data_IF_463372053195
#
_entry.id   IF_463372053195
#
_cell.length_a   1.000
_cell.length_b   1.000
_cell.length_c   1.000
_cell.angle_alpha   90.00
_cell.angle_beta   90.00
_cell.angle_gamma   90.00
#
_symmetry.space_group_name_H-M   'P 1'
#
loop_
_entity.id
_entity.type
_entity.pdbx_description
1 polymer ?
#
# COMPACT_ATOMS: atom_id res chain seq x y z
N UNK A 1 48.87 21.24 -0.78
CA UNK A 1 48.28 22.21 0.86
C UNK A 1 46.96 21.16 0.18
N UNK A 2 46.87 20.40 1.43
CA UNK A 2 45.63 19.26 1.85
C UNK A 2 44.37 20.48 2.43
N UNK A 3 43.37 20.77 1.57
CA UNK A 3 42.33 21.99 2.54
C UNK A 3 41.51 20.94 3.63
N UNK A 4 40.92 21.40 4.34
CA UNK A 4 39.80 21.30 5.15
C UNK A 4 38.88 20.41 4.74
N UNK A 5 38.47 20.21 3.49
CA UNK A 5 37.55 19.02 3.07
C UNK A 5 38.21 17.84 2.73
N UNK A 6 39.50 17.62 3.51
CA UNK A 6 40.12 16.40 3.88
C UNK A 6 40.29 16.08 5.30
N UNK A 7 40.03 16.43 6.05
CA UNK A 7 40.15 16.20 7.77
C UNK A 7 39.36 14.59 7.92
N UNK A 8 38.37 14.17 7.20
CA UNK A 8 38.11 13.20 7.70
C UNK A 8 37.89 11.83 6.81
N UNK A 9 38.09 11.96 5.67
CA UNK A 9 37.92 11.02 4.30
C UNK A 9 39.33 10.30 4.13
N UNK A 10 39.33 9.01 4.65
CA UNK A 10 40.61 8.21 4.85
C UNK A 10 40.83 7.93 3.21
N UNK A 11 40.16 7.98 2.42
CA UNK A 11 40.78 7.52 1.24
C UNK A 11 40.69 8.91 0.26
N UNK A 12 41.29 9.98 -0.72
CA UNK A 12 41.26 10.42 -1.69
C UNK A 12 40.58 9.65 -3.15
N UNK A 13 40.44 8.28 -3.02
CA UNK A 13 39.74 8.00 -4.03
C UNK A 13 38.09 8.30 -4.58
N UNK A 14 37.91 8.46 -5.58
CA UNK A 14 36.29 8.50 -6.09
C UNK A 14 35.31 7.44 -5.01
N UNK A 15 34.38 8.15 -4.54
CA UNK A 15 33.40 7.66 -3.75
C UNK A 15 32.95 6.63 -4.50
N UNK A 16 33.46 5.35 -4.47
CA UNK A 16 32.89 3.93 -5.30
C UNK A 16 31.90 3.31 -4.07
N UNK A 17 30.94 4.21 -3.59
CA UNK A 17 29.64 3.06 -2.72
C UNK A 17 29.49 2.16 -3.97
N UNK A 18 30.32 0.83 -3.48
CA UNK A 18 29.13 -0.35 -3.92
C UNK A 18 27.48 -0.29 -4.56
N UNK A 19 27.42 -1.06 -5.26
CA UNK A 19 25.97 -1.37 -5.79
C UNK A 19 25.18 -1.76 -4.05
N UNK A 20 24.69 -1.20 -3.11
CA UNK A 20 23.88 -1.86 -1.94
C UNK A 20 22.73 -1.07 -2.56
N UNK A 21 21.63 -1.83 -3.07
CA UNK A 21 20.26 -1.92 -3.18
C UNK A 21 19.72 -2.38 -1.69
N UNK A 22 19.64 -0.95 -1.06
CA UNK A 22 18.89 -1.74 0.73
C UNK A 22 17.31 -1.70 -0.05
N UNK A 23 17.03 -3.29 0.50
CA UNK A 23 15.16 -2.88 -0.25
C UNK A 23 14.77 -2.07 1.18
N UNK A 24 13.01 -1.22 -0.09
CA UNK A 24 12.57 -1.06 0.81
C UNK A 24 11.61 -1.55 1.39
N UNK A 25 12.05 -1.62 3.12
CA UNK A 25 11.43 -2.54 4.56
C UNK A 25 10.09 -1.92 4.07
N UNK A 26 9.37 -1.26 4.17
CA UNK A 26 8.18 -0.07 4.45
C UNK A 26 8.13 1.02 3.24
N UNK A 27 6.61 0.58 2.64
CA UNK A 27 6.23 1.52 1.60
C UNK A 27 6.30 2.87 2.13
N UNK A 28 7.38 3.75 1.25
CA UNK A 28 7.76 5.41 1.58
C UNK A 28 6.47 6.15 2.23
N UNK A 29 5.26 5.50 1.02
CA UNK A 29 3.91 6.59 1.23
C UNK A 29 3.34 6.45 2.33
N UNK A 30 3.08 4.96 2.81
CA UNK A 30 2.70 4.17 4.54
C UNK A 30 3.39 4.89 5.24
N UNK A 31 4.36 4.84 5.41
CA UNK A 31 5.06 5.32 6.53
C UNK A 31 4.87 7.31 6.64
N UNK A 32 5.30 7.87 5.25
CA UNK A 32 5.01 9.42 5.05
C UNK A 32 3.19 9.64 5.84
N UNK A 33 2.22 8.84 5.49
CA UNK A 33 0.87 9.33 5.71
C UNK A 33 0.43 9.04 7.42
N UNK A 34 1.57 7.27 8.11
CA UNK A 34 1.88 7.43 9.19
C UNK A 34 2.21 8.45 10.10
N UNK A 35 3.44 9.16 9.47
CA UNK A 35 4.35 10.24 10.55
C UNK A 35 3.13 11.49 10.73
N UNK A 36 2.44 11.77 9.50
CA UNK A 36 2.00 13.01 9.97
C UNK A 36 0.34 12.95 10.80
N UNK A 37 0.49 11.58 11.36
CA UNK A 37 -0.56 11.14 12.33
C UNK A 37 0.02 11.13 13.94
N UNK A 38 1.00 10.39 13.75
CA UNK A 38 2.17 10.61 15.02
C UNK A 38 2.59 11.63 15.22
N UNK A 39 3.05 12.77 14.59
CA UNK A 39 3.94 14.07 14.88
C UNK A 39 2.64 14.82 15.78
N UNK A 40 1.41 14.91 15.41
CA UNK A 40 0.61 16.06 16.40
C UNK A 40 -0.23 14.95 17.34
N UNK A 41 -0.01 13.44 17.49
CA UNK A 41 -0.34 12.95 18.68
C UNK A 41 0.59 13.17 19.58
N UNK A 42 2.26 13.28 19.56
CA UNK A 42 3.23 13.58 20.16
C UNK A 42 2.85 15.12 20.62
N UNK A 43 2.74 15.99 19.52
CA UNK A 43 2.57 17.09 20.37
C UNK A 43 1.43 17.30 21.49
N UNK A 44 0.30 16.49 20.91
CA UNK A 44 -0.77 16.78 22.03
C UNK A 44 -0.21 15.94 23.29
N UNK A 45 0.70 14.87 23.23
CA UNK A 45 1.03 14.46 25.12
C UNK A 45 2.10 15.74 25.96
N UNK A 46 2.95 16.30 24.68
CA UNK A 46 3.67 17.02 25.50
C UNK A 46 2.78 18.30 26.21
N UNK A 47 1.71 18.45 25.36
CA UNK A 47 0.90 19.38 26.07
C UNK A 47 0.07 18.73 27.20
N UNK A 48 -0.27 17.91 27.19
CA UNK A 48 -0.98 17.51 28.19
C UNK A 48 -0.74 17.66 29.51
N UNK A 49 0.08 18.20 30.55
CA UNK A 49 0.44 18.42 31.83
C UNK A 49 -0.44 19.61 32.01
N UNK A 50 -0.85 20.59 30.78
CA UNK A 50 -1.16 21.94 30.75
C UNK A 50 -2.79 21.98 31.16
N UNK A 51 -3.30 21.04 31.18
CA UNK A 51 -4.95 20.53 30.99
C UNK A 51 -5.21 20.41 32.37
N UNK A 52 -5.90 20.93 33.19
CA UNK A 52 -6.16 20.88 34.22
C UNK A 52 -7.61 20.05 34.78
N UNK A 53 -8.91 20.08 33.93
CA UNK A 53 -9.97 18.81 34.14
C UNK A 53 -10.70 18.47 33.01
N UNK A 54 -11.26 17.03 32.86
CA UNK A 54 -11.34 16.06 32.04
C UNK A 54 -10.47 15.86 30.93
N UNK A 55 -9.12 15.29 31.74
CA UNK A 55 -8.09 15.35 31.07
C UNK A 55 -8.35 13.55 29.82
N UNK A 56 -8.25 12.60 30.87
CA UNK A 56 -8.49 11.35 30.03
C UNK A 56 -9.88 11.80 28.76
N UNK A 57 -11.12 11.97 29.12
CA UNK A 57 -11.97 12.78 28.37
C UNK A 57 -11.95 13.08 27.15
N UNK A 58 -10.60 14.18 27.31
CA UNK A 58 -10.37 15.20 25.87
C UNK A 58 -9.14 14.20 25.29
N UNK A 59 -8.51 13.63 25.84
CA UNK A 59 -7.27 12.83 25.45
C UNK A 59 -8.17 11.39 24.77
N UNK A 60 -9.06 10.62 25.32
CA UNK A 60 -9.25 9.44 24.37
C UNK A 60 -10.49 10.22 23.11
N UNK A 61 -11.03 11.26 23.40
CA UNK A 61 -11.97 11.85 21.80
C UNK A 61 -10.76 11.88 20.99
N UNK A 62 -9.38 12.73 21.49
CA UNK A 62 -8.44 13.14 20.25
C UNK A 62 -7.30 12.10 19.87
N UNK A 63 -7.00 10.84 20.56
CA UNK A 63 -6.68 10.18 19.81
C UNK A 63 -7.45 8.76 18.95
N UNK A 64 -8.79 8.48 19.38
CA UNK A 64 -9.63 7.92 18.68
C UNK A 64 -10.37 8.62 17.64
N UNK A 65 -10.15 10.36 17.23
CA UNK A 65 -10.54 10.78 16.32
C UNK A 65 -9.36 10.50 14.97
N UNK A 66 -7.95 10.84 15.61
CA UNK A 66 -6.34 10.49 15.20
C UNK A 66 -6.58 9.47 14.53
N UNK A 67 -6.64 8.33 15.19
CA UNK A 67 -7.15 7.05 14.64
C UNK A 67 -7.61 6.16 13.41
N UNK A 68 -8.84 7.06 13.85
CA UNK A 68 -10.26 7.27 12.28
C UNK A 68 -9.58 7.76 11.53
N UNK A 69 -8.66 8.97 11.38
CA UNK A 69 -8.41 9.29 10.42
C UNK A 69 -7.25 8.71 9.91
N UNK A 70 -5.97 8.14 11.19
CA UNK A 70 -4.91 7.47 10.07
C UNK A 70 -5.28 6.08 9.43
N UNK A 71 -6.78 5.38 10.31
CA UNK A 71 -7.23 4.20 9.45
C UNK A 71 -7.91 4.35 7.91
N UNK A 72 -8.87 5.52 8.15
CA UNK A 72 -8.88 6.22 6.76
C UNK A 72 -7.72 6.15 5.42
N UNK A 73 -6.84 7.21 6.26
CA UNK A 73 -6.02 7.16 4.79
C UNK A 73 -5.15 5.97 4.61
N UNK A 74 -4.71 5.13 5.66
CA UNK A 74 -3.84 3.66 5.44
C UNK A 74 -4.86 3.42 4.65
N UNK A 75 -6.69 3.15 4.49
CA UNK A 75 -7.35 2.32 3.54
C UNK A 75 -7.31 3.11 2.20
N UNK A 76 -6.99 4.02 1.91
CA UNK A 76 -7.24 4.82 0.95
C UNK A 76 -5.73 4.14 -0.06
N UNK A 77 -4.94 4.42 0.62
CA UNK A 77 -3.30 4.17 0.41
C UNK A 77 -3.10 2.67 0.24
N UNK A 78 -3.38 1.73 0.76
CA UNK A 78 -3.06 0.44 1.30
C UNK A 78 -3.10 -0.46 0.45
N UNK A 79 -2.99 -1.20 -0.68
CA UNK A 79 -3.24 -2.26 -1.54
C UNK A 79 -3.54 -3.67 -0.79
N UNK A 80 -3.98 -3.68 -0.22
CA UNK A 80 -4.70 -5.15 0.82
C UNK A 80 -6.02 -4.97 0.80
N UNK A 81 -6.60 -4.53 -0.28
CA UNK A 81 -8.41 -4.56 -0.12
C UNK A 81 -8.52 -6.17 -0.57
N UNK A 82 -7.97 -6.52 -1.85
CA UNK A 82 -7.97 -8.40 -1.54
C UNK A 82 -6.19 -8.89 -1.68
N UNK A 83 -6.24 -9.95 -1.37
CA UNK A 83 -4.56 -10.55 -1.08
C UNK A 83 -4.80 -12.17 -1.51
N UNK A 84 -3.99 -12.63 -2.43
CA UNK A 84 -4.43 -14.06 -2.89
C UNK A 84 -2.72 -14.19 -3.09
N UNK A 85 -2.40 -15.24 -2.26
CA UNK A 85 -1.00 -15.73 -2.44
C UNK A 85 -1.08 -17.61 -2.67
N UNK A 86 -0.24 -18.05 -3.66
CA UNK A 86 -0.51 -19.16 -4.08
C UNK A 86 1.30 -19.83 -4.33
N UNK A 87 2.02 -20.82 -3.98
CA UNK A 87 3.32 -21.83 -4.62
C UNK A 87 2.58 -22.07 -5.60
N UNK A 88 3.62 -21.61 -6.44
CA UNK A 88 3.89 -22.41 -8.06
C UNK A 88 4.97 -22.52 -8.07
N UNK A 89 5.07 -24.00 -9.31
CA UNK A 89 5.86 -24.33 -10.29
C UNK A 89 6.12 -23.54 -11.34
N UNK A 90 6.92 -22.84 -11.96
CA UNK A 90 6.62 -21.94 -13.33
C UNK A 90 7.37 -22.16 -14.24
N UNK A 91 7.82 -21.72 -15.30
CA UNK A 91 9.43 -20.76 -16.47
C UNK A 91 9.04 -19.74 -15.87
N UNK A 92 10.77 -19.30 -15.28
CA UNK A 92 10.84 -17.92 -15.12
C UNK A 92 10.69 -16.75 -16.59
N UNK A 93 12.05 -17.54 -17.20
CA UNK A 93 12.13 -16.58 -18.44
C UNK A 93 11.92 -16.97 -19.63
N UNK A 94 11.86 -16.55 -21.27
CA UNK A 94 11.68 -16.98 -22.52
C UNK A 94 13.20 -17.07 -22.49
N UNK A 95 13.09 -18.33 -23.76
CA UNK A 95 14.20 -19.16 -23.85
C UNK A 95 14.71 -20.17 -22.88
N UNK A 96 14.19 -20.16 -21.95
CA UNK A 96 14.94 -21.39 -20.50
C UNK A 96 13.69 -22.07 -20.68
N UNK A 97 13.45 -23.33 -20.49
CA UNK A 97 12.71 -25.05 -20.25
C UNK A 97 12.74 -24.13 -18.14
N UNK A 98 14.17 -24.12 -17.79
CA UNK A 98 14.20 -23.93 -16.27
C UNK A 98 12.80 -23.96 -15.59
N UNK A 99 12.44 -24.59 -14.73
CA UNK A 99 11.12 -24.37 -13.94
C UNK A 99 12.05 -23.85 -12.40
N UNK A 100 11.12 -23.14 -11.86
CA UNK A 100 10.97 -22.23 -10.21
C UNK A 100 9.70 -22.51 -9.44
N UNK A 101 10.17 -22.81 -8.32
CA UNK A 101 9.50 -22.48 -7.56
C UNK A 101 9.18 -21.68 -6.73
N UNK A 102 8.10 -20.75 -7.06
CA UNK A 102 7.82 -19.34 -6.56
C UNK A 102 6.75 -18.97 -5.65
N UNK A 103 6.26 -18.38 -5.15
CA UNK A 103 5.42 -18.04 -4.54
C UNK A 103 5.34 -16.44 -4.85
N UNK A 104 3.66 -16.61 -5.69
CA UNK A 104 2.96 -15.66 -5.95
C UNK A 104 2.22 -14.55 -5.05
N UNK A 105 2.02 -13.64 -4.90
CA UNK A 105 1.36 -12.61 -4.07
C UNK A 105 0.78 -11.54 -4.99
N UNK A 106 -0.34 -11.35 -4.92
CA UNK A 106 -1.46 -10.64 -5.33
C UNK A 106 -2.14 -9.98 -4.19
N UNK A 107 -1.71 -9.02 -4.39
CA UNK A 107 -2.18 -7.49 -4.04
C UNK A 107 -2.83 -6.32 -4.61
N UNK A 108 -4.47 -6.63 -4.54
CA UNK A 108 -5.28 -5.49 -5.32
C UNK A 108 -5.60 -4.56 -4.10
N UNK A 109 -4.79 -3.17 -4.78
CA UNK A 109 -5.65 -1.78 -3.87
C UNK A 109 -7.26 -1.70 -4.81
N UNK A 110 -7.08 -0.21 -4.49
CA UNK A 110 -8.68 0.47 -5.62
C UNK A 110 -7.91 0.83 -6.61
N UNK A 111 -6.96 1.61 -6.61
CA UNK A 111 -6.44 1.75 -8.22
C UNK A 111 -5.16 1.06 -8.72
N UNK A 112 -4.60 0.18 -7.91
CA UNK A 112 -3.14 -0.27 -8.32
C UNK A 112 -3.58 -1.18 -7.73
N UNK A 113 -2.59 -2.33 -8.60
CA UNK A 113 -2.18 -3.79 -7.67
C UNK A 113 -1.14 -4.28 -7.87
N UNK A 114 -0.16 -4.75 -6.36
CA UNK A 114 1.01 -5.55 -6.72
C UNK A 114 1.19 -6.78 -6.82
N UNK A 115 1.98 -6.58 -8.03
CA UNK A 115 2.33 -8.13 -7.71
C UNK A 115 3.78 -8.72 -7.22
N UNK A 116 3.71 -9.66 -6.55
CA UNK A 116 5.19 -10.26 -5.81
C UNK A 116 5.36 -11.50 -6.39
N UNK A 117 6.63 -11.70 -6.87
CA UNK A 117 7.24 -12.81 -7.16
C UNK A 117 8.48 -13.11 -5.76
N UNK A 118 8.20 -14.21 -5.00
CA UNK A 118 9.56 -14.69 -4.27
C UNK A 118 9.96 -16.10 -4.45
N UNK A 119 10.98 -16.40 -4.56
CA UNK A 119 11.44 -17.76 -4.68
C UNK A 119 11.64 -18.11 -3.02
N UNK A 120 11.19 -19.40 -2.56
CA UNK A 120 11.76 -19.64 -0.98
C UNK A 120 13.19 -20.45 -1.58
N UNK A 121 14.32 -19.70 -0.92
CA UNK A 121 15.46 -20.19 -0.97
C UNK A 121 15.60 -21.24 0.30
N UNK A 122 15.38 -22.51 0.11
CA UNK A 122 15.55 -23.43 0.89
C UNK A 122 17.28 -23.31 1.37
N UNK A 123 16.94 -22.52 3.03
CA UNK A 123 18.44 -22.44 3.49
C UNK A 123 19.34 -23.91 3.64
N UNK A 124 19.96 -24.07 2.24
CA UNK A 124 20.42 -24.90 2.48
C UNK A 124 21.98 -25.41 3.77
N UNK A 125 22.29 -25.97 4.20
CA UNK A 125 23.39 -26.16 5.23
C UNK A 125 24.48 -25.62 5.10
N UNK A 126 26.00 -24.82 4.89
CA UNK A 126 26.84 -25.03 4.51
C UNK A 126 27.25 -23.37 3.92
N UNK A 127 27.60 -22.41 4.46
CA UNK A 127 28.88 -21.72 3.48
C UNK A 127 28.78 -21.32 1.93
N UNK A 128 27.86 -21.01 1.50
CA UNK A 128 27.84 -20.27 0.21
C UNK A 128 26.87 -19.19 0.68
N UNK A 129 27.27 -17.84 -0.15
CA UNK A 129 26.84 -16.59 -0.93
C UNK A 129 25.28 -16.57 -1.15
N UNK A 130 24.38 -15.52 -0.02
CA UNK A 130 23.08 -15.57 -0.25
C UNK A 130 23.43 -14.72 -1.77
N UNK A 131 22.80 -15.30 -2.61
CA UNK A 131 22.43 -14.78 -4.03
C UNK A 131 20.93 -14.80 -3.23
N UNK A 132 20.85 -13.17 -3.41
CA UNK A 132 19.62 -12.66 -2.72
C UNK A 132 18.36 -13.17 -3.83
N UNK A 133 17.76 -14.21 -3.01
CA UNK A 133 16.12 -14.77 -3.19
C UNK A 133 15.55 -13.80 -4.72
N UNK A 134 14.92 -14.23 -5.73
CA UNK A 134 14.13 -13.84 -6.60
C UNK A 134 13.22 -13.29 -6.29
N UNK A 135 13.47 -11.51 -5.94
CA UNK A 135 12.19 -11.40 -4.90
C UNK A 135 11.63 -10.13 -6.03
N UNK A 136 11.03 -10.21 -6.91
CA UNK A 136 9.93 -9.13 -7.73
C UNK A 136 8.93 -8.58 -7.06
N UNK A 137 8.46 -7.03 -7.32
CA UNK A 137 7.81 -6.34 -6.37
C UNK A 137 7.00 -4.90 -7.14
N UNK A 138 5.97 -5.51 -8.09
CA UNK A 138 5.44 -5.07 -9.06
C UNK A 138 4.58 -4.40 -9.04
N UNK A 139 4.54 -2.63 -9.50
CA UNK A 139 3.09 -2.18 -9.14
C UNK A 139 2.09 -1.71 -10.22
N UNK A 140 1.19 -2.20 -10.81
CA UNK A 140 0.24 -1.53 -12.16
C UNK A 140 -0.75 -1.25 -11.44
N UNK A 141 -1.10 0.06 -12.58
CA UNK A 141 -2.55 1.29 -12.29
C UNK A 141 -3.17 0.39 -13.03
N UNK A 142 -4.46 0.29 -12.49
CA UNK A 142 -5.75 -0.27 -13.35
C UNK A 142 -6.73 1.32 -13.20
N UNK A 143 -6.44 2.55 -12.93
CA UNK A 143 -7.62 3.47 -12.71
C UNK A 143 -8.33 3.79 -13.78
N UNK A 144 -7.35 3.81 -14.96
CA UNK A 144 -8.65 3.87 -16.72
C UNK A 144 -8.36 2.81 -17.25
N UNK A 145 -9.30 2.75 -18.28
CA UNK A 145 -9.60 1.78 -19.26
C UNK A 145 -8.43 0.99 -20.11
N UNK A 146 -7.76 2.05 -20.49
CA UNK A 146 -6.36 1.76 -21.71
C UNK A 146 -5.43 1.82 -20.69
N UNK A 147 -5.05 1.91 -19.24
CA UNK A 147 -3.86 1.99 -18.70
C UNK A 147 -3.53 0.84 -18.60
N UNK A 148 -4.27 -0.17 -18.16
CA UNK A 148 -3.99 -1.87 -17.88
C UNK A 148 -3.10 -2.36 -19.20
N UNK A 149 -3.98 -2.04 -20.44
CA UNK A 149 -3.57 -2.54 -22.02
C UNK A 149 -1.85 -1.98 -22.33
N UNK A 150 -1.76 -0.40 -21.27
CA UNK A 150 -0.49 0.13 -21.49
C UNK A 150 0.56 -0.15 -20.46
N UNK A 151 -0.11 -0.96 -19.65
CA UNK A 151 1.01 -1.49 -18.39
C UNK A 151 1.61 -2.74 -19.08
N UNK A 152 0.25 -3.77 -19.03
CA UNK A 152 1.09 -4.97 -19.39
C UNK A 152 1.86 -4.98 -20.86
N UNK A 153 1.61 -3.84 -21.56
CA UNK A 153 2.74 -3.93 -23.16
C UNK A 153 4.08 -3.50 -22.11
N UNK A 154 4.27 -2.25 -21.22
CA UNK A 154 5.38 -2.04 -20.67
C UNK A 154 5.98 -3.02 -19.81
N UNK A 155 5.07 -4.07 -19.54
CA UNK A 155 5.77 -5.09 -18.66
C UNK A 155 6.24 -5.86 -19.62
N UNK A 156 5.48 -6.05 -20.85
CA UNK A 156 6.47 -7.18 -21.73
C UNK A 156 7.52 -6.68 -22.33
N UNK A 157 7.62 -5.14 -22.32
CA UNK A 157 8.86 -4.40 -22.84
C UNK A 157 9.92 -4.48 -21.67
N UNK A 158 9.61 -4.31 -20.76
CA UNK A 158 10.99 -4.95 -19.89
C UNK A 158 11.37 -5.95 -19.39
N UNK A 159 10.79 -7.31 -19.77
CA UNK A 159 10.58 -8.29 -20.15
C UNK A 159 10.57 -9.20 -18.33
N UNK A 160 9.30 -8.89 -17.84
CA UNK A 160 8.61 -9.77 -16.70
C UNK A 160 9.06 -10.82 -16.86
N UNK A 161 8.73 -11.23 -15.58
CA UNK A 161 9.20 -13.23 -15.80
C UNK A 161 7.20 -13.75 -15.93
N UNK A 162 7.29 -14.74 -16.44
CA UNK A 162 6.14 -15.13 -17.25
C UNK A 162 4.97 -15.18 -16.10
N UNK A 163 4.95 -15.72 -14.42
CA UNK A 163 3.98 -15.76 -13.98
C UNK A 163 3.09 -14.12 -13.53
N UNK A 164 4.20 -13.50 -13.44
CA UNK A 164 3.44 -11.67 -12.99
C UNK A 164 3.00 -11.25 -14.50
N UNK A 165 3.27 -11.42 -15.92
CA UNK A 165 2.89 -11.08 -16.77
C UNK A 165 1.57 -11.92 -17.22
N UNK A 166 1.36 -12.92 -16.76
CA UNK A 166 -0.15 -14.26 -16.79
C UNK A 166 -1.02 -13.76 -15.54
N UNK A 167 -0.82 -13.13 -14.94
CA UNK A 167 -1.48 -12.40 -13.89
C UNK A 167 -2.40 -10.88 -14.73
N UNK A 168 -1.69 -10.44 -14.82
CA UNK A 168 -1.51 -8.95 -15.67
C UNK A 168 -2.37 -9.07 -17.17
N UNK A 169 -2.18 -10.45 -17.63
CA UNK A 169 -3.18 -10.36 -18.82
C UNK A 169 -4.49 -10.96 -18.65
N UNK A 170 -4.62 -11.90 -17.22
CA UNK A 170 -6.09 -12.31 -16.94
C UNK A 170 -6.74 -11.13 -16.77
N UNK A 171 -5.89 -9.75 -16.15
CA UNK A 171 -6.86 -8.54 -15.54
C UNK A 171 -7.08 -7.86 -16.74
N UNK A 172 -6.37 -7.72 -17.68
CA UNK A 172 -6.59 -6.73 -18.80
C UNK A 172 -7.29 -7.64 -20.03
N UNK A 173 -7.71 -8.63 -20.03
CA UNK A 173 -8.27 -9.68 -20.72
C UNK A 173 -10.10 -9.16 -20.57
N UNK A 174 -10.53 -8.89 -21.47
CA UNK A 174 -11.74 -8.75 -21.41
C UNK A 174 -12.82 -9.81 -21.32
N UNK A 175 -12.30 -11.08 -21.47
CA UNK A 175 -13.07 -12.12 -21.59
C UNK A 175 -13.70 -12.76 -20.23
N UNK A 176 -13.22 -12.15 -19.26
CA UNK A 176 -13.20 -12.80 -17.92
C UNK A 176 -13.79 -11.07 -17.04
N UNK A 177 -13.91 -10.08 -17.72
CA UNK A 177 -14.39 -9.15 -16.97
C UNK A 177 -13.87 -9.00 -15.77
N UNK A 178 -12.80 -9.69 -15.06
CA UNK A 178 -12.42 -9.13 -13.83
C UNK A 178 -11.41 -7.82 -13.70
N UNK A 179 -10.93 -7.38 -14.54
CA UNK A 179 -10.26 -6.30 -14.73
C UNK A 179 -11.35 -4.88 -14.55
N UNK A 180 -12.37 -5.12 -15.40
CA UNK A 180 -13.32 -4.46 -15.16
C UNK A 180 -13.99 -4.15 -14.16
N UNK A 181 -14.51 -5.08 -13.41
CA UNK A 181 -14.95 -5.01 -12.17
C UNK A 181 -14.16 -4.78 -10.92
N UNK A 182 -12.92 -5.33 -11.02
CA UNK A 182 -11.57 -4.63 -9.91
C UNK A 182 -12.09 -3.03 -10.22
N UNK A 183 -11.80 -2.40 -11.65
CA UNK A 183 -11.82 -1.11 -11.51
C UNK A 183 -13.00 0.07 -10.94
N UNK A 184 -14.27 -0.54 -11.71
CA UNK A 184 -15.56 -0.33 -11.05
C UNK A 184 -15.56 -0.35 -9.59
N UNK A 185 -15.18 -1.39 -8.39
CA UNK A 185 -15.40 -1.71 -7.53
C UNK A 185 -14.22 -0.71 -6.66
N UNK A 186 -13.29 -0.58 -7.08
CA UNK A 186 -12.27 0.55 -6.39
C UNK A 186 -12.46 1.97 -6.99
N UNK A 187 -12.96 2.26 -8.21
CA UNK A 187 -13.83 3.48 -8.02
C UNK A 187 -14.53 3.60 -7.25
N UNK A 188 -15.81 3.01 -6.34
CA UNK A 188 -16.48 4.03 -6.11
C UNK A 188 -16.72 3.60 -4.52
N UNK A 189 -15.53 2.53 -4.59
CA UNK A 189 -14.59 2.56 -3.21
C UNK A 189 -14.16 3.54 -2.35
N UNK A 190 -13.29 4.03 -3.34
CA UNK A 190 -12.55 5.03 -3.52
C UNK A 190 -12.79 6.76 -3.30
N UNK A 191 -14.53 6.73 -3.59
CA UNK A 191 -15.21 8.10 -3.64
C UNK A 191 -15.68 7.92 -2.33
N UNK A 192 -16.34 6.61 -1.55
CA UNK A 192 -16.94 6.93 -0.53
C UNK A 192 -15.97 6.83 0.61
N UNK A 193 -14.63 6.07 0.62
CA UNK A 193 -13.36 6.78 1.44
C UNK A 193 -13.32 8.28 1.02
N UNK A 194 -13.32 8.52 0.61
CA UNK A 194 -12.98 10.10 0.38
C UNK A 194 -14.03 10.95 0.56
N UNK A 195 -15.18 10.60 0.27
CA UNK A 195 -16.60 11.70 0.86
C UNK A 195 -16.43 11.49 2.37
N UNK A 196 -16.18 10.54 3.33
CA UNK A 196 -15.75 9.84 4.47
C UNK A 196 -14.52 10.59 5.27
N UNK A 197 -13.64 10.92 4.35
CA UNK A 197 -12.67 11.59 4.72
C UNK A 197 -12.86 12.96 4.83
N UNK A 198 -13.50 13.54 4.20
CA UNK A 198 -14.52 14.94 4.53
C UNK A 198 -15.23 14.81 5.49
N UNK A 199 -16.16 14.18 5.99
CA UNK A 199 -16.68 13.91 7.01
C UNK A 199 -16.12 14.06 8.06
N UNK A 200 -14.81 13.68 8.05
CA UNK A 200 -14.37 13.46 9.00
C UNK A 200 -13.23 14.66 9.93
N UNK A 201 -12.30 15.18 8.61
CA UNK A 201 -11.92 16.58 8.33
C UNK A 201 -13.29 17.56 9.39
N UNK A 202 -14.65 17.62 9.16
CA UNK A 202 -15.83 18.13 9.22
C UNK A 202 -16.28 17.43 10.87
N UNK A 203 -15.66 16.64 11.06
CA UNK A 203 -15.74 15.81 12.74
C UNK A 203 -14.77 16.81 13.65
N UNK A 204 -13.40 16.70 12.94
CA UNK A 204 -12.51 17.41 13.69
C UNK A 204 -12.37 19.28 14.00
N UNK A 205 -13.37 19.31 13.16
CA UNK A 205 -13.72 21.20 13.35
C UNK A 205 -14.82 21.00 14.58
N UNK A 206 -16.15 20.27 14.44
CA UNK A 206 -16.85 19.97 15.39
C UNK A 206 -16.39 19.96 17.12
N UNK A 207 -15.15 19.19 16.77
CA UNK A 207 -14.74 18.73 18.13
C UNK A 207 -14.01 20.07 18.90
N UNK A 208 -13.61 20.93 17.84
CA UNK A 208 -13.20 21.93 18.29
C UNK A 208 -14.10 23.26 18.70
N UNK A 209 -15.40 23.35 17.86
CA UNK A 209 -16.15 24.32 18.15
C UNK A 209 -17.41 23.94 19.01
N UNK A 210 -18.03 22.90 18.28
CA UNK A 210 -19.14 21.77 18.75
C UNK A 210 -19.49 21.01 18.94
N UNK A 211 -19.17 20.19 20.41
CA UNK A 211 -19.01 19.11 20.73
C UNK A 211 -20.05 18.31 20.41
N UNK A 212 -21.54 19.23 20.57
CA UNK A 212 -22.62 18.24 20.42
C UNK A 212 -22.86 17.67 19.21
N UNK A 213 -22.25 18.05 18.18
CA UNK A 213 -22.56 17.97 16.45
C UNK A 213 -21.51 16.72 16.18
N UNK A 214 -20.27 16.29 17.23
CA UNK A 214 -19.26 15.32 16.76
C UNK A 214 -19.89 14.10 16.93
N UNK A 215 -20.65 13.75 17.52
CA UNK A 215 -21.31 12.29 17.52
C UNK A 215 -22.14 11.98 15.93
N UNK A 216 -22.64 12.95 15.50
CA UNK A 216 -23.48 13.14 14.53
C UNK A 216 -22.72 12.72 13.10
N UNK A 217 -21.24 13.73 13.23
CA UNK A 217 -20.46 13.41 12.32
C UNK A 217 -19.51 12.50 11.93
N UNK A 218 -19.04 11.57 13.09
CA UNK A 218 -19.06 10.03 13.11
C UNK A 218 -19.90 9.42 12.55
N UNK A 219 -21.22 9.37 13.29
CA UNK A 219 -21.83 8.20 12.64
C UNK A 219 -22.06 8.05 10.99
N UNK A 220 -21.47 9.46 10.78
CA UNK A 220 -21.82 9.58 8.69
C UNK A 220 -20.15 9.23 8.24
N UNK A 221 -19.60 9.29 9.22
CA UNK A 221 -18.43 8.87 8.50
C UNK A 221 -18.13 7.32 8.56
N UNK A 222 -18.50 6.87 9.52
CA UNK A 222 -18.87 5.39 9.58
C UNK A 222 -19.79 4.23 9.10
N UNK A 223 -20.64 5.23 8.58
CA UNK A 223 -22.08 4.77 7.55
C UNK A 223 -21.15 4.81 6.59
N UNK A 224 -20.71 5.75 5.70
CA UNK A 224 -20.06 5.83 4.58
C UNK A 224 -18.61 4.79 3.95
N UNK A 225 -17.88 4.61 5.26
CA UNK A 225 -16.89 3.55 5.23
C UNK A 225 -17.49 1.96 5.17
N UNK A 226 -18.58 2.11 5.66
CA UNK A 226 -19.30 0.59 5.87
C UNK A 226 -19.98 0.65 4.44
N UNK A 227 -20.89 2.07 4.02
CA UNK A 227 -21.35 1.64 2.57
C UNK A 227 -20.03 1.07 1.27
N UNK A 228 -19.15 1.52 1.36
CA UNK A 228 -17.88 1.81 0.83
C UNK A 228 -17.32 -0.11 0.59
N UNK A 229 -17.24 -0.41 2.14
CA UNK A 229 -16.63 -1.86 1.98
C UNK A 229 -17.96 -2.48 1.68
N UNK A 230 -19.55 -2.22 1.43
CA UNK A 230 -20.47 -3.23 0.93
C UNK A 230 -20.18 -3.11 -0.53
N UNK A 231 -20.15 -1.90 -1.58
CA UNK A 231 -19.78 -1.88 -2.33
C UNK A 231 -18.67 -2.67 -2.92
N UNK A 232 -17.57 -2.47 -2.16
CA UNK A 232 -16.14 -3.71 -2.76
C UNK A 232 -16.87 -5.29 -2.87
N UNK A 233 -17.75 -5.42 -1.67
CA UNK A 233 -18.00 -6.80 -1.75
C UNK A 233 -18.86 -7.06 -2.91
N UNK A 234 -19.73 -6.72 -2.64
CA UNK A 234 -20.53 -7.04 -4.19
C UNK A 234 -20.64 -7.17 -5.17
N UNK A 235 -19.65 -6.07 -5.94
CA UNK A 235 -19.15 -5.94 -6.82
C UNK A 235 -18.14 -7.21 -6.89
N UNK A 236 -17.49 -7.58 -6.44
CA UNK A 236 -16.61 -9.12 -6.39
C UNK A 236 -17.48 -10.31 -6.65
N UNK A 237 -18.21 -10.50 -5.54
CA UNK A 237 -19.09 -11.74 -4.83
C UNK A 237 -20.12 -11.53 -5.90
N UNK A 238 -20.65 -10.74 -6.75
CA UNK A 238 -22.23 -10.78 -7.35
C UNK A 238 -22.08 -11.39 -8.57
N UNK A 239 -21.11 -12.38 -9.02
CA UNK A 239 -20.45 -13.14 -9.93
C UNK A 239 -20.63 -14.60 -9.37
N UNK A 240 -20.53 -15.23 -8.28
CA UNK A 240 -20.85 -16.67 -7.62
C UNK A 240 -22.21 -16.88 -7.65
N UNK A 241 -23.40 -16.54 -8.68
CA UNK A 241 -24.65 -16.81 -8.52
C UNK A 241 -25.15 -17.00 -10.17
#
# INVERSE_FOLDING_TARGET
MLGWFTLFREHGAPTFYGENRTPVMLDTHIFGLCSIFVIPSLSFLIILPGVRRHRLSSTLSFFFNMFIGATLLVSLYHPCWHRAETPLSTTYKAFSNAKIDAYILVRVGLQYLNISLSTNTSQGNGNVVVEEGLLYNERFSFSEVNKMEKELSNALIKGLPFPILKVIEYLSADGFGWGRQYRVAGYYTASMLWLSFYTWIVSFVCLAFLPHYFSRCIFYTGALIGIGKRSSHEAIDGNNR
#
